data_IF_990242656815
#
_entry.id   IF_990242656815
#
_cell.length_a   1.000
_cell.length_b   1.000
_cell.length_c   1.000
_cell.angle_alpha   90.00
_cell.angle_beta   90.00
_cell.angle_gamma   90.00
#
_symmetry.space_group_name_H-M   'P 1'
#
loop_
_entity.id
_entity.type
_entity.pdbx_description
1 polymer ?
#
# COMPACT_ATOMS: atom_id res chain seq x y z
N UNK A 1 -33.22 0.20 -3.66
CA UNK A 1 -32.32 0.56 -3.05
C UNK A 1 -31.50 -0.59 -2.04
N UNK A 2 -30.29 -1.05 -1.71
CA UNK A 2 -29.38 -1.60 -0.84
C UNK A 2 -29.95 -1.15 0.39
N UNK A 3 -29.73 -2.31 1.13
CA UNK A 3 -29.68 -1.93 2.48
C UNK A 3 -28.29 -1.24 3.28
N UNK A 4 -27.35 -1.14 2.48
CA UNK A 4 -26.20 -0.44 2.79
C UNK A 4 -26.23 1.04 2.35
N UNK A 5 -26.69 1.58 1.23
CA UNK A 5 -27.40 2.55 0.50
C UNK A 5 -28.57 3.24 1.23
N UNK A 6 -29.95 2.48 2.08
CA UNK A 6 -30.43 3.35 2.84
C UNK A 6 -30.18 3.03 4.43
N UNK A 7 -29.13 2.87 4.88
CA UNK A 7 -28.06 2.95 6.11
C UNK A 7 -27.56 4.17 6.02
N UNK A 8 -26.90 4.17 5.22
CA UNK A 8 -26.10 5.69 4.61
C UNK A 8 -27.07 6.94 4.45
N UNK A 9 -27.95 6.94 3.54
CA UNK A 9 -29.05 7.47 3.61
C UNK A 9 -29.45 8.67 4.67
N UNK A 10 -30.08 7.42 5.37
CA UNK A 10 -30.49 7.98 6.81
C UNK A 10 -29.24 7.84 7.63
N UNK A 11 -28.14 7.94 7.60
CA UNK A 11 -27.18 8.50 8.92
C UNK A 11 -27.04 9.83 7.93
N UNK A 12 -26.82 10.46 7.07
CA UNK A 12 -26.77 11.44 6.73
C UNK A 12 -27.79 12.41 7.20
N UNK A 13 -29.02 11.95 6.96
CA UNK A 13 -29.96 12.61 7.79
C UNK A 13 -30.05 13.02 9.69
N UNK A 14 -30.23 11.68 9.95
CA UNK A 14 -29.42 11.69 11.51
C UNK A 14 -28.63 12.44 11.68
N UNK A 15 -27.51 12.57 11.34
CA UNK A 15 -26.17 13.27 11.75
C UNK A 15 -25.82 14.48 10.72
N UNK A 16 -27.29 14.78 10.16
CA UNK A 16 -27.00 16.71 9.28
C UNK A 16 -26.09 16.40 9.16
N UNK A 17 -25.44 15.37 8.09
CA UNK A 17 -24.43 16.05 7.16
C UNK A 17 -24.85 16.63 5.86
N UNK A 18 -23.77 17.74 5.81
CA UNK A 18 -24.05 18.21 4.50
C UNK A 18 -22.88 18.31 3.37
N UNK A 19 -22.26 17.62 3.48
CA UNK A 19 -21.04 17.40 2.45
C UNK A 19 -21.21 15.19 2.42
N UNK A 20 -20.86 15.08 1.44
CA UNK A 20 -20.35 14.27 1.10
C UNK A 20 -19.58 14.12 0.32
N UNK A 21 -18.23 13.50 0.58
CA UNK A 21 -17.17 13.45 -0.75
C UNK A 21 -17.33 12.04 -1.32
N UNK A 22 -17.08 11.95 -2.85
CA UNK A 22 -16.45 11.10 -3.25
C UNK A 22 -15.20 11.06 -3.82
N UNK A 23 -15.05 9.76 -3.53
CA UNK A 23 -13.06 9.46 -3.55
C UNK A 23 -12.52 8.38 -4.24
N UNK A 24 -11.82 9.07 -5.46
CA UNK A 24 -10.93 7.95 -6.48
C UNK A 24 -9.94 8.03 -6.62
N UNK A 25 -9.01 7.30 -7.37
CA UNK A 25 -7.95 7.62 -6.89
C UNK A 25 -7.25 7.38 -8.64
N UNK A 26 -6.51 8.48 -9.48
CA UNK A 26 -5.53 8.39 -10.31
C UNK A 26 -5.32 7.08 -10.40
N UNK A 27 -4.19 7.47 -11.58
CA UNK A 27 -3.19 6.00 -11.85
C UNK A 27 -1.64 6.27 -11.15
N UNK A 28 -1.68 7.83 -10.80
CA UNK A 28 -0.41 7.66 -10.00
C UNK A 28 -0.85 7.65 -8.45
N UNK A 29 -1.59 7.18 -8.23
CA UNK A 29 -2.24 7.12 -6.77
C UNK A 29 -2.62 8.23 -6.01
N UNK A 30 -2.90 9.41 -6.52
CA UNK A 30 -3.22 10.89 -6.22
C UNK A 30 -4.60 10.53 -5.70
N UNK A 31 -5.19 10.83 -4.34
CA UNK A 31 -6.56 10.93 -4.18
C UNK A 31 -7.13 12.12 -4.81
N UNK A 32 -8.57 11.65 -5.47
CA UNK A 32 -9.11 12.87 -6.12
C UNK A 32 -10.50 12.79 -5.24
N UNK A 33 -11.53 13.97 -5.87
CA UNK A 33 -12.68 14.04 -4.74
C UNK A 33 -13.63 14.89 -5.69
N UNK A 34 -14.79 14.39 -5.48
CA UNK A 34 -15.55 15.80 -5.65
C UNK A 34 -16.61 15.69 -4.73
N UNK A 35 -17.09 16.79 -4.20
CA UNK A 35 -18.30 16.66 -3.16
C UNK A 35 -19.73 17.26 -3.88
N UNK A 36 -20.65 16.38 -3.16
CA UNK A 36 -22.26 16.16 -3.42
C UNK A 36 -22.90 16.75 -2.18
N UNK A 37 -24.04 17.12 -2.33
CA UNK A 37 -25.26 17.17 -1.59
C UNK A 37 -25.59 16.46 -1.29
N UNK A 38 -26.48 15.65 -0.14
CA UNK A 38 -26.97 14.62 0.30
C UNK A 38 -28.31 14.08 -0.18
N UNK A 39 -28.96 15.50 -0.97
CA UNK A 39 -29.91 15.11 -1.56
C UNK A 39 -29.96 14.24 -3.06
N UNK A 40 -28.67 14.58 -3.71
CA UNK A 40 -27.86 13.88 -5.20
C UNK A 40 -27.78 12.45 -4.83
N UNK A 41 -27.47 11.88 -3.71
CA UNK A 41 -26.89 10.29 -3.22
C UNK A 41 -27.97 9.43 -3.51
N UNK A 42 -29.01 9.59 -3.64
CA UNK A 42 -29.86 8.38 -4.40
C UNK A 42 -29.54 8.11 -5.59
N UNK A 43 -29.42 9.54 -6.39
CA UNK A 43 -29.26 9.38 -7.66
C UNK A 43 -27.94 8.74 -7.99
N UNK A 44 -26.70 9.32 -7.38
CA UNK A 44 -25.44 8.80 -7.14
C UNK A 44 -25.29 7.40 -7.35
N UNK A 45 -26.07 6.52 -5.98
CA UNK A 45 -26.41 5.48 -5.90
C UNK A 45 -26.53 4.86 -7.42
N UNK A 46 -27.74 5.16 -7.51
CA UNK A 46 -28.61 4.45 -8.91
C UNK A 46 -27.72 4.80 -10.14
N UNK A 47 -27.29 6.11 -10.45
CA UNK A 47 -27.18 6.16 -12.08
C UNK A 47 -25.23 6.38 -11.63
N UNK A 48 -24.89 6.72 -10.55
CA UNK A 48 -23.80 7.26 -10.70
C UNK A 48 -23.48 9.20 -10.86
N UNK A 49 -22.23 9.92 -10.80
CA UNK A 49 -22.35 10.98 -10.87
C UNK A 49 -21.34 11.56 -12.30
N UNK A 50 -21.42 12.22 -13.51
CA UNK A 50 -20.64 12.39 -14.27
C UNK A 50 -19.73 13.05 -14.17
N UNK A 51 -18.04 12.81 -14.38
CA UNK A 51 -17.23 13.97 -13.85
C UNK A 51 -15.98 13.79 -15.49
N UNK A 52 -15.37 14.97 -15.66
CA UNK A 52 -14.08 14.78 -16.25
C UNK A 52 -13.02 13.69 -16.13
N UNK A 53 -12.98 12.56 -16.61
CA UNK A 53 -12.35 11.32 -16.55
C UNK A 53 -10.69 11.35 -16.89
N UNK A 54 -10.84 12.67 -17.17
CA UNK A 54 -9.07 12.89 -17.28
C UNK A 54 -8.12 13.24 -16.34
N UNK A 55 -8.66 13.07 -15.25
CA UNK A 55 -8.59 13.48 -13.83
C UNK A 55 -7.99 12.48 -13.13
N UNK A 56 -8.33 10.99 -13.62
CA UNK A 56 -8.15 9.40 -13.77
C UNK A 56 -6.76 9.31 -14.33
N UNK A 57 -6.26 9.82 -15.23
CA UNK A 57 -5.53 9.22 -16.17
C UNK A 57 -3.73 10.58 -15.59
N UNK A 58 -4.09 11.12 -15.13
CA UNK A 58 -3.05 11.62 -14.48
C UNK A 58 -2.34 13.04 -15.67
N UNK A 59 -3.00 13.09 -16.48
CA UNK A 59 -2.46 14.26 -17.80
C UNK A 59 -3.73 14.94 -18.13
N UNK A 60 -3.75 16.14 -18.37
CA UNK A 60 -4.43 17.36 -18.95
C UNK A 60 -4.38 16.47 -20.29
N UNK A 61 -6.01 16.09 -20.75
CA UNK A 61 -6.20 15.73 -22.41
C UNK A 61 -6.85 17.07 -23.07
N UNK A 62 -6.69 17.40 -24.43
CA UNK A 62 -7.20 17.73 -25.13
C UNK A 62 -8.77 17.42 -24.97
N UNK A 63 -9.19 15.96 -25.31
CA UNK A 63 -10.63 15.88 -25.33
C UNK A 63 -10.99 15.49 -24.01
N UNK A 64 -12.20 16.26 -23.73
CA UNK A 64 -12.92 15.56 -22.89
C UNK A 64 -13.43 14.20 -22.74
N UNK A 65 -13.01 13.48 -21.74
CA UNK A 65 -13.56 11.78 -21.34
C UNK A 65 -14.60 11.94 -20.52
N UNK A 66 -16.34 11.88 -20.81
CA UNK A 66 -16.62 11.68 -19.60
C UNK A 66 -17.08 10.46 -19.07
N UNK A 67 -16.64 10.56 -17.48
CA UNK A 67 -16.83 9.55 -16.97
C UNK A 67 -17.86 9.32 -15.78
N UNK A 68 -18.28 7.87 -15.22
CA UNK A 68 -19.43 7.95 -14.23
C UNK A 68 -18.98 7.34 -13.07
N UNK A 69 -18.85 8.39 -11.48
CA UNK A 69 -17.95 7.92 -10.58
C UNK A 69 -19.45 7.41 -9.54
N UNK A 70 -19.53 6.08 -9.58
CA UNK A 70 -20.52 5.24 -8.65
C UNK A 70 -20.07 5.25 -7.57
N UNK A 71 -20.50 5.34 -6.03
CA UNK A 71 -20.17 5.62 -4.55
C UNK A 71 -20.13 3.98 -4.13
N UNK A 72 -19.21 3.37 -3.72
CA UNK A 72 -19.44 1.81 -2.69
C UNK A 72 -19.95 2.65 -1.30
N UNK A 73 -21.18 2.23 -1.14
CA UNK A 73 -21.93 2.24 0.04
C UNK A 73 -21.15 1.69 1.27
N UNK A 74 -19.92 0.68 1.04
CA UNK A 74 -19.64 -0.26 2.06
C UNK A 74 -18.61 0.40 2.69
N UNK A 75 -18.28 1.42 2.05
CA UNK A 75 -17.23 2.22 2.65
C UNK A 75 -17.15 3.21 3.22
N UNK A 76 -18.39 3.77 2.94
CA UNK A 76 -18.84 5.31 3.68
C UNK A 76 -18.61 5.38 5.36
N UNK A 77 -17.84 6.76 5.80
CA UNK A 77 -17.32 7.01 7.00
C UNK A 77 -17.49 8.29 6.76
N UNK A 78 -17.51 9.34 8.06
CA UNK A 78 -17.37 10.09 8.66
C UNK A 78 -16.60 10.65 8.83
N UNK A 79 -15.67 11.63 8.58
CA UNK A 79 -14.71 12.50 8.61
C UNK A 79 -14.37 13.07 9.88
N UNK A 80 -13.45 12.45 10.78
CA UNK A 80 -13.46 13.22 12.20
C UNK A 80 -12.34 13.93 12.57
N UNK A 81 -12.30 14.33 11.08
CA UNK A 81 -11.26 16.16 11.66
C UNK A 81 -11.82 17.23 11.46
N UNK A 82 -11.25 18.34 12.10
CA UNK A 82 -11.80 19.67 12.25
C UNK A 82 -13.46 19.73 13.46
N UNK A 83 -14.05 18.59 13.41
CA UNK A 83 -15.04 18.84 14.65
C UNK A 83 -16.44 19.54 13.97
N UNK A 84 -15.92 20.24 12.65
CA UNK A 84 -16.86 20.89 12.69
C UNK A 84 -18.21 20.59 12.31
N UNK A 85 -19.38 21.41 12.67
CA UNK A 85 -20.70 21.73 12.16
C UNK A 85 -21.20 22.64 11.24
N UNK A 86 -21.53 21.62 9.83
CA UNK A 86 -22.30 20.19 9.74
C UNK A 86 -21.41 19.37 9.47
N UNK A 87 -21.27 18.35 9.73
CA UNK A 87 -20.48 16.88 9.44
C UNK A 87 -20.27 16.87 8.21
N UNK A 88 -18.91 15.58 7.93
CA UNK A 88 -18.71 15.73 6.64
C UNK A 88 -18.61 14.16 6.28
N UNK A 89 -19.16 13.82 5.32
CA UNK A 89 -18.96 12.19 5.18
C UNK A 89 -17.95 11.56 3.50
N UNK A 90 -17.42 10.80 3.62
CA UNK A 90 -17.09 10.71 2.82
C UNK A 90 -17.45 8.86 2.01
N UNK A 91 -17.04 8.72 0.85
CA UNK A 91 -17.15 6.95 0.15
C UNK A 91 -16.22 7.24 -1.05
N UNK A 92 -15.55 5.89 -0.85
CA UNK A 92 -14.79 5.53 -2.46
C UNK A 92 -15.83 4.98 -3.44
N UNK A 93 -15.46 5.28 -4.71
CA UNK A 93 -15.94 5.30 -5.96
C UNK A 93 -15.47 4.03 -6.95
N UNK A 94 -16.45 3.31 -7.28
CA UNK A 94 -15.82 2.57 -8.87
C UNK A 94 -16.07 3.70 -9.86
N UNK A 95 -15.21 3.53 -10.76
CA UNK A 95 -15.26 4.87 -12.40
C UNK A 95 -15.85 3.63 -12.94
N UNK A 96 -16.57 4.18 -13.93
CA UNK A 96 -17.37 3.41 -14.86
C UNK A 96 -17.04 4.54 -16.62
N UNK A 97 -17.71 3.62 -17.58
CA UNK A 97 -17.72 4.41 -18.96
C UNK A 97 -18.96 5.13 -18.66
N UNK A 98 -19.75 5.76 -19.63
CA UNK A 98 -20.72 6.29 -19.54
C UNK A 98 -21.85 5.41 -20.42
N UNK A 99 -21.45 3.88 -20.34
CA UNK A 99 -22.19 2.62 -21.22
C UNK A 99 -22.94 1.90 -19.35
N UNK A 100 -21.96 2.42 -18.72
CA UNK A 100 -21.98 1.77 -16.94
C UNK A 100 -21.10 0.71 -17.06
N UNK A 101 -20.06 0.33 -17.99
CA UNK A 101 -19.09 -0.81 -17.97
C UNK A 101 -17.73 -0.30 -16.96
N UNK A 102 -17.19 -0.64 -16.48
CA UNK A 102 -15.95 -0.38 -15.28
C UNK A 102 -14.96 0.30 -16.31
N UNK A 103 -14.76 1.08 -15.76
CA UNK A 103 -13.18 1.94 -16.53
C UNK A 103 -12.30 1.13 -16.41
N UNK A 104 -11.70 0.82 -17.63
CA UNK A 104 -10.21 0.15 -17.32
C UNK A 104 -9.20 1.18 -16.99
N UNK A 105 -9.43 2.32 -16.44
CA UNK A 105 -8.11 3.56 -16.08
C UNK A 105 -8.42 3.29 -14.62
N UNK A 106 -9.62 3.30 -14.18
CA UNK A 106 -10.00 3.08 -12.57
C UNK A 106 -8.71 1.97 -11.96
N UNK A 107 -7.87 2.31 -10.96
CA UNK A 107 -6.73 1.55 -10.37
C UNK A 107 -7.57 0.31 -9.04
N UNK A 108 -8.70 1.13 -8.72
CA UNK A 108 -9.18 0.68 -7.51
C UNK A 108 -10.07 -0.40 -8.54
N UNK A 109 -10.66 -0.29 -9.82
CA UNK A 109 -11.23 -1.62 -10.68
C UNK A 109 -9.80 -2.65 -10.65
N UNK A 110 -8.92 -2.16 -11.31
CA UNK A 110 -7.37 -2.96 -11.95
C UNK A 110 -7.60 -4.09 -10.62
N UNK A 111 -7.40 -3.42 -9.25
CA UNK A 111 -7.71 -4.81 -8.45
C UNK A 111 -8.84 -5.42 -7.96
N UNK A 112 -9.82 -5.13 -8.29
CA UNK A 112 -11.22 -5.65 -7.58
C UNK A 112 -11.10 -6.85 -8.81
N UNK A 113 -10.66 -6.84 -10.26
CA UNK A 113 -10.23 -7.67 -11.55
C UNK A 113 -9.37 -8.51 -10.97
N UNK A 114 -8.44 -8.38 -10.33
CA UNK A 114 -7.01 -9.17 -9.96
C UNK A 114 -7.78 -9.98 -8.60
N UNK A 115 -8.49 -9.26 -7.61
CA UNK A 115 -8.81 -10.35 -6.48
C UNK A 115 -10.37 -11.20 -7.15
N UNK A 116 -10.93 -10.80 -8.19
CA UNK A 116 -11.66 -11.62 -8.83
C UNK A 116 -10.84 -13.00 -8.97
N UNK A 117 -9.84 -13.17 -9.64
CA UNK A 117 -9.03 -14.07 -10.30
C UNK A 117 -8.48 -14.93 -9.34
N UNK A 118 -8.18 -14.15 -8.02
CA UNK A 118 -7.87 -15.01 -6.82
C UNK A 118 -8.96 -16.03 -6.66
N UNK A 119 -9.84 -15.40 -6.41
CA UNK A 119 -11.77 -15.54 -5.70
C UNK A 119 -11.86 -17.13 -6.97
N UNK A 120 -11.95 -17.06 -7.92
CA UNK A 120 -11.76 -17.88 -9.03
C UNK A 120 -11.21 -19.03 -8.59
N UNK A 121 -10.12 -18.83 -8.41
CA UNK A 121 -8.83 -20.09 -7.52
C UNK A 121 -8.83 -20.36 -6.07
N UNK A 122 -10.21 -19.84 -5.68
CA UNK A 122 -11.13 -20.59 -4.00
C UNK A 122 -10.39 -19.74 -3.09
N UNK A 123 -9.30 -18.41 -3.65
CA UNK A 123 -8.57 -17.70 -2.63
C UNK A 123 -9.03 -16.17 -2.42
N UNK A 124 -8.96 -15.71 -1.27
CA UNK A 124 -8.63 -14.52 -0.38
C UNK A 124 -7.91 -14.15 0.21
N UNK A 125 -7.31 -12.61 -0.56
CA UNK A 125 -6.32 -12.25 -0.56
C UNK A 125 -6.25 -11.13 0.51
N UNK A 126 -5.33 -11.10 1.36
CA UNK A 126 -5.61 -10.91 2.55
C UNK A 126 -4.06 -9.70 2.45
N UNK A 127 -4.05 -8.62 3.20
CA UNK A 127 -2.61 -7.86 3.89
C UNK A 127 -3.00 -6.62 4.71
N UNK A 128 -1.36 -7.01 5.14
CA UNK A 128 -1.40 -5.91 6.44
C UNK A 128 -0.18 -5.03 6.16
N UNK A 129 0.02 -3.76 6.08
CA UNK A 129 0.92 -3.03 5.57
C UNK A 129 1.32 -2.37 6.84
N UNK A 130 3.01 -1.77 6.77
CA UNK A 130 3.50 -1.36 7.98
C UNK A 130 4.17 -0.61 7.70
N UNK A 131 3.17 1.08 7.73
CA UNK A 131 3.48 2.13 7.14
C UNK A 131 4.43 3.01 7.61
N UNK A 132 6.02 3.25 7.01
CA UNK A 132 6.38 4.36 7.12
C UNK A 132 6.44 5.60 7.37
N UNK A 133 6.81 6.56 7.97
CA UNK A 133 6.91 8.38 6.95
C UNK A 133 7.28 8.97 7.63
N UNK A 134 7.68 10.19 7.64
CA UNK A 134 8.53 11.55 8.30
C UNK A 134 7.77 12.67 8.56
N UNK A 135 7.64 12.84 10.12
CA UNK A 135 7.46 14.20 10.58
C UNK A 135 8.85 15.17 10.24
N UNK A 136 8.17 16.32 9.55
CA UNK A 136 8.97 17.44 9.12
C UNK A 136 8.72 18.47 10.06
N UNK A 137 9.48 19.57 10.83
CA UNK A 137 8.84 20.27 11.40
C UNK A 137 8.24 21.70 10.44
N UNK A 138 8.48 21.85 9.20
CA UNK A 138 7.94 22.51 8.47
C UNK A 138 7.90 21.94 6.85
N UNK A 139 6.95 22.37 6.15
CA UNK A 139 6.49 21.96 4.18
C UNK A 139 8.01 22.65 4.22
N UNK A 140 9.10 21.15 3.76
CA UNK A 140 10.19 21.90 2.79
C UNK A 140 9.84 23.07 1.75
N UNK A 141 10.67 24.10 1.65
CA UNK A 141 10.66 24.71 0.40
C UNK A 141 11.71 23.98 -0.87
N UNK A 142 11.54 24.69 -1.86
CA UNK A 142 12.55 23.98 -2.81
C UNK A 142 13.92 24.07 -2.61
N UNK A 143 14.40 23.41 -2.89
CA UNK A 143 16.08 23.48 -2.79
C UNK A 143 16.29 23.64 -0.85
N UNK A 144 15.71 23.56 -0.29
CA UNK A 144 15.95 23.31 1.56
C UNK A 144 15.78 22.22 1.66
N UNK A 145 16.70 22.03 2.83
CA UNK A 145 16.88 20.81 3.30
C UNK A 145 15.55 20.85 3.95
N UNK A 146 15.30 19.23 4.37
CA UNK A 146 13.44 18.57 5.05
C UNK A 146 14.71 18.96 6.97
N UNK A 147 13.42 19.55 7.67
CA UNK A 147 13.92 19.28 9.18
C UNK A 147 13.26 18.31 10.19
N UNK A 148 13.75 17.08 10.60
CA UNK A 148 12.65 16.69 11.03
C UNK A 148 12.19 16.77 12.59
N UNK A 149 11.17 16.78 13.13
CA UNK A 149 10.82 17.54 13.88
C UNK A 149 11.01 16.56 15.18
N UNK A 150 12.40 15.48 15.54
CA UNK A 150 12.68 15.58 16.26
C UNK A 150 14.52 14.83 16.56
N UNK A 151 14.69 14.09 17.28
CA UNK A 151 15.91 13.62 16.99
C UNK A 151 16.06 12.41 17.78
N UNK A 152 14.73 11.50 17.86
CA UNK A 152 14.77 10.23 18.18
C UNK A 152 15.00 9.23 17.55
N UNK A 153 15.01 7.54 17.59
CA UNK A 153 15.74 6.64 17.15
C UNK A 153 14.66 5.48 17.42
N UNK A 154 14.86 4.35 16.78
CA UNK A 154 13.90 2.89 17.03
C UNK A 154 13.25 2.15 18.42
N UNK A 155 12.47 2.42 17.91
CA UNK A 155 11.52 2.43 19.63
C UNK A 155 12.16 3.59 20.92
N UNK A 156 12.50 4.47 20.58
CA UNK A 156 12.24 5.60 21.66
C UNK A 156 10.68 6.01 22.54
N UNK A 157 10.69 6.36 23.44
CA UNK A 157 9.37 6.70 24.40
C UNK A 157 10.03 7.95 24.89
N UNK A 158 9.85 9.12 24.18
CA UNK A 158 10.02 10.17 24.62
C UNK A 158 9.32 10.84 25.36
N UNK A 159 8.64 11.37 26.65
CA UNK A 159 7.95 12.34 27.36
C UNK A 159 7.73 13.67 26.79
N UNK A 160 6.46 14.07 26.21
CA UNK A 160 5.67 15.00 25.93
C UNK A 160 6.27 15.01 24.43
N UNK A 161 6.64 14.23 23.80
CA UNK A 161 7.12 13.91 22.68
C UNK A 161 6.33 14.17 21.26
N UNK A 162 6.36 15.36 20.76
CA UNK A 162 5.21 15.95 19.83
C UNK A 162 4.66 14.38 18.60
N UNK A 163 5.98 13.53 18.50
CA UNK A 163 5.78 12.60 17.50
C UNK A 163 4.78 11.35 18.31
N UNK A 164 5.22 11.14 19.66
CA UNK A 164 4.00 10.41 20.23
C UNK A 164 2.32 10.77 20.46
N UNK A 165 2.23 12.39 20.37
CA UNK A 165 1.39 12.91 20.60
C UNK A 165 0.32 12.57 18.98
N UNK A 166 1.35 13.25 18.27
CA UNK A 166 0.81 12.48 16.85
C UNK A 166 0.25 11.25 16.24
N UNK A 167 0.86 10.20 16.89
CA UNK A 167 0.67 8.91 16.48
C UNK A 167 -0.99 8.53 17.46
N UNK A 168 -0.82 8.93 18.75
CA UNK A 168 -2.49 8.94 19.50
C UNK A 168 -2.91 9.39 18.93
N UNK A 169 -2.86 11.05 18.47
CA UNK A 169 -3.59 11.70 17.58
C UNK A 169 -4.25 10.97 16.61
N UNK A 170 -3.51 10.70 15.63
CA UNK A 170 -3.69 9.82 14.56
C UNK A 170 -4.61 8.61 14.58
N UNK A 171 -3.95 7.72 15.51
CA UNK A 171 -4.52 6.27 15.94
C UNK A 171 -5.95 6.45 15.91
N UNK A 172 -6.27 7.48 16.81
CA UNK A 172 -8.17 7.70 17.40
C UNK A 172 -8.67 8.27 15.98
N UNK A 173 -7.95 8.77 15.71
CA UNK A 173 -8.79 9.38 13.90
C UNK A 173 -9.02 8.21 13.10
N UNK A 174 -8.24 7.27 12.85
CA UNK A 174 -7.95 5.87 12.23
C UNK A 174 -9.12 5.30 12.83
N UNK A 175 -9.43 5.12 14.19
CA UNK A 175 -10.32 4.25 14.73
C UNK A 175 -11.84 4.21 14.19
N UNK A 176 -11.39 5.82 14.58
CA UNK A 176 -12.99 6.36 14.34
C UNK A 176 -13.62 6.44 13.29
N UNK A 177 -12.87 6.21 11.94
CA UNK A 177 -13.31 5.84 10.54
C UNK A 177 -13.14 4.63 10.49
N UNK A 178 -13.12 3.43 11.58
CA UNK A 178 -13.48 2.37 11.54
C UNK A 178 -12.18 1.77 11.05
N UNK A 179 -10.84 2.27 10.79
CA UNK A 179 -9.69 1.50 10.23
C UNK A 179 -8.74 1.38 11.48
N UNK A 180 -8.89 -0.36 11.50
CA UNK A 180 -8.32 -0.86 13.08
C UNK A 180 -6.25 -0.28 12.80
N UNK A 181 -5.94 -0.01 13.79
CA UNK A 181 -4.17 0.05 14.47
C UNK A 181 -3.64 -1.25 15.10
N UNK A 182 -2.70 -1.83 14.57
CA UNK A 182 -2.23 -3.07 15.50
C UNK A 182 -0.94 -2.48 16.19
N UNK A 183 -0.52 -1.61 15.67
CA UNK A 183 1.06 -1.36 16.31
C UNK A 183 1.57 -0.18 15.59
N UNK A 184 2.30 0.45 16.59
CA UNK A 184 3.06 1.80 15.83
C UNK A 184 3.62 2.18 16.82
N UNK A 185 5.39 2.74 16.23
CA UNK A 185 6.81 3.41 16.80
C UNK A 185 7.09 4.45 16.45
N UNK A 186 8.06 4.93 16.72
CA UNK A 186 9.23 5.51 16.36
C UNK A 186 10.33 4.43 15.54
N UNK A 187 10.27 5.26 14.29
CA UNK A 187 11.39 4.49 13.52
C UNK A 187 12.44 4.69 13.56
N UNK A 188 13.70 4.48 13.05
CA UNK A 188 15.41 4.55 13.45
C UNK A 188 16.05 5.71 12.85
N UNK A 189 15.19 6.78 11.95
CA UNK A 189 15.23 7.66 11.81
C UNK A 189 14.98 9.12 12.81
N UNK A 190 15.59 9.93 12.84
CA UNK A 190 15.08 10.64 13.69
C UNK A 190 13.63 11.49 12.60
N UNK A 191 12.85 11.70 13.91
CA UNK A 191 11.21 11.98 12.97
C UNK A 191 10.32 10.86 11.86
N UNK A 192 11.01 10.01 11.73
CA UNK A 192 10.20 8.40 11.29
C UNK A 192 9.59 8.12 12.16
N UNK A 193 8.40 7.67 11.86
CA UNK A 193 7.41 7.17 12.49
C UNK A 193 6.52 6.08 11.43
N UNK A 194 6.39 4.86 12.22
CA UNK A 194 5.82 3.73 11.69
C UNK A 194 4.41 3.56 12.58
N UNK A 195 3.23 3.05 11.79
CA UNK A 195 1.78 2.79 12.05
C UNK A 195 1.98 1.56 11.39
N UNK A 196 1.23 0.71 11.56
CA UNK A 196 1.02 -0.93 11.28
C UNK A 196 -0.40 -0.98 11.40
N UNK A 197 -1.59 -1.14 10.26
CA UNK A 197 -2.78 -1.20 10.02
C UNK A 197 -2.47 -2.86 10.07
N UNK A 198 -4.61 -3.10 10.67
CA UNK A 198 -4.68 -4.71 11.25
C UNK A 198 -4.65 -5.02 9.97
N UNK A 199 -4.84 -6.26 9.85
CA UNK A 199 -5.11 -7.07 8.21
C UNK A 199 -6.38 -7.11 8.14
N UNK A 200 -6.38 -6.74 6.64
CA UNK A 200 -8.07 -6.85 5.97
C UNK A 200 -8.10 -7.18 4.71
N UNK A 201 -9.21 -7.98 3.82
CA UNK A 201 -9.20 -7.88 2.53
C UNK A 201 -8.45 -6.69 1.68
N UNK A 202 -7.24 -7.12 0.69
CA UNK A 202 -6.81 -6.39 0.02
C UNK A 202 -7.54 -5.07 -1.27
N UNK A 203 -8.11 -4.99 -1.31
CA UNK A 203 -9.35 -3.66 -1.13
C UNK A 203 -9.74 -3.01 -0.27
N UNK A 204 -10.20 -3.36 0.98
CA UNK A 204 -10.43 -2.66 1.78
C UNK A 204 -9.16 -2.10 2.48
N UNK A 205 -7.88 -2.72 2.59
CA UNK A 205 -6.46 -2.53 3.21
C UNK A 205 -6.49 -1.03 2.05
N UNK A 206 -6.49 -1.40 0.82
CA UNK A 206 -5.38 -0.31 -0.10
C UNK A 206 -6.75 1.01 -0.28
N UNK A 207 -7.65 1.11 -0.19
CA UNK A 207 -8.80 1.92 0.60
C UNK A 207 -8.25 2.95 2.10
N UNK A 208 -7.95 1.92 3.24
CA UNK A 208 -7.46 2.60 4.15
C UNK A 208 -6.20 3.74 3.90
N UNK A 209 -5.05 2.50 2.89
CA UNK A 209 -3.69 3.38 2.71
C UNK A 209 -4.31 4.45 2.28
N UNK A 210 -4.95 5.22 1.20
CA UNK A 210 -5.51 6.32 0.78
C UNK A 210 -6.12 7.11 1.60
N UNK A 211 -6.80 6.42 2.78
CA UNK A 211 -8.13 7.67 3.87
C UNK A 211 -6.34 7.51 5.07
N UNK A 212 -5.24 7.05 4.81
CA UNK A 212 -4.44 6.71 5.76
C UNK A 212 -3.33 8.20 5.80
N UNK A 213 -3.06 7.79 4.41
CA UNK A 213 -1.89 9.39 3.83
C UNK A 213 -3.02 10.46 4.04
N UNK A 214 -3.79 10.65 4.35
CA UNK A 214 -4.62 11.61 4.15
C UNK A 214 -4.80 12.26 5.87
N UNK A 215 -5.27 11.42 6.66
CA UNK A 215 -5.21 11.34 8.37
C UNK A 215 -4.11 11.95 8.66
N UNK A 216 -3.07 11.42 7.99
CA UNK A 216 -1.59 11.64 8.69
C UNK A 216 -1.45 13.52 8.43
N UNK A 217 -1.73 13.91 7.20
CA UNK A 217 -1.56 14.86 6.91
C UNK A 217 -2.67 16.44 7.34
N UNK A 218 -3.62 15.70 7.98
CA UNK A 218 -4.66 16.41 8.66
C UNK A 218 -4.15 16.44 9.77
N UNK A 219 -3.62 15.29 10.38
CA UNK A 219 -3.16 15.29 11.77
C UNK A 219 -1.96 16.12 12.46
N UNK A 220 -1.43 16.57 10.71
CA UNK A 220 0.17 17.16 11.00
C UNK A 220 -0.37 18.60 10.69
N UNK A 221 -1.12 19.14 10.09
CA UNK A 221 -1.40 20.29 9.71
C UNK A 221 -1.99 20.82 11.69
N UNK A 222 -3.25 20.14 12.00
CA UNK A 222 -3.51 20.71 13.34
C UNK A 222 -2.65 20.33 14.28
N UNK A 223 -1.45 20.21 14.25
CA UNK A 223 -0.39 19.93 15.07
C UNK A 223 0.56 20.96 14.37
N UNK A 224 0.38 21.47 13.54
CA UNK A 224 1.64 22.41 13.02
C UNK A 224 3.35 21.39 12.45
N UNK A 225 3.07 20.73 11.91
CA UNK A 225 4.20 20.17 11.27
C UNK A 225 3.86 19.33 10.30
N UNK A 226 4.33 18.87 8.73
CA UNK A 226 4.12 18.49 8.07
C UNK A 226 4.83 16.63 7.91
N UNK A 227 3.95 15.82 7.34
CA UNK A 227 3.81 14.42 7.19
C UNK A 227 4.46 14.43 5.78
N UNK A 228 5.25 13.40 5.70
CA UNK A 228 5.79 13.54 4.24
C UNK A 228 5.97 11.67 3.98
N UNK A 229 5.83 10.85 2.83
CA UNK A 229 5.47 9.96 2.77
C UNK A 229 6.95 9.18 1.62
N UNK A 230 7.25 10.40 1.16
CA UNK A 230 8.84 10.86 0.48
C UNK A 230 9.45 8.99 0.73
N UNK A 231 9.77 8.52 -0.23
CA UNK A 231 10.65 7.27 0.29
C UNK A 231 11.93 7.45 0.86
N UNK A 232 12.73 8.47 0.43
CA UNK A 232 14.01 9.15 0.93
C UNK A 232 14.15 9.94 0.57
N UNK A 233 13.60 10.88 2.27
CA UNK A 233 13.48 12.14 2.15
C UNK A 233 15.09 12.71 2.58
N UNK A 234 15.68 12.24 3.22
CA UNK A 234 17.17 12.22 3.83
C UNK A 234 17.99 11.55 3.22
N UNK A 235 19.39 11.70 2.82
CA UNK A 235 20.53 11.03 2.13
C UNK A 235 21.52 10.36 3.37
N UNK A 236 21.11 10.89 4.27
CA UNK A 236 21.73 10.49 6.06
C UNK A 236 21.15 9.07 6.45
N UNK A 237 20.11 9.37 6.30
CA UNK A 237 18.88 8.38 7.00
C UNK A 237 18.42 7.36 6.53
N UNK A 238 17.73 6.32 6.78
CA UNK A 238 17.42 4.93 6.11
C UNK A 238 16.06 5.73 5.69
N UNK A 239 15.26 5.19 4.28
CA UNK A 239 14.24 5.62 3.80
C UNK A 239 12.94 5.05 4.46
N UNK A 240 11.80 5.28 3.95
CA UNK A 240 10.53 4.71 4.63
C UNK A 240 10.29 3.62 3.24
N UNK A 241 9.61 2.91 4.10
CA UNK A 241 9.10 1.53 3.64
C UNK A 241 7.22 1.35 3.25
N UNK A 242 7.17 0.30 3.15
CA UNK A 242 5.47 -0.09 3.33
C UNK A 242 5.62 -1.47 3.36
N UNK A 243 6.31 -2.28 4.24
CA UNK A 243 6.49 -3.32 4.09
C UNK A 243 4.82 -4.31 4.39
N UNK A 244 4.52 -4.92 3.46
CA UNK A 244 3.30 -5.32 3.51
C UNK A 244 3.15 -7.12 3.62
N UNK A 245 2.43 -7.48 4.62
CA UNK A 245 2.34 -9.41 5.15
C UNK A 245 1.01 -9.53 4.08
N UNK A 246 1.69 -10.57 3.46
CA UNK A 246 0.93 -11.14 2.73
C UNK A 246 -0.18 -12.49 3.19
N UNK A 247 -1.20 -12.73 3.06
CA UNK A 247 -1.98 -14.21 3.23
C UNK A 247 -3.02 -14.27 2.34
N UNK A 248 -3.04 -15.77 1.53
CA UNK A 248 -4.28 -16.30 1.25
C UNK A 248 -4.89 -17.31 2.28
N UNK A 249 -6.44 -17.01 2.08
CA UNK A 249 -7.48 -17.92 2.38
C UNK A 249 -8.12 -18.72 1.66
N UNK A 250 -8.34 -20.32 2.03
CA UNK A 250 -9.36 -20.44 1.42
C UNK A 250 -10.76 -20.80 2.54
N UNK A 251 -11.69 -20.44 2.41
CA UNK A 251 -12.74 -19.81 3.39
C UNK A 251 -11.87 -19.06 4.38
N UNK A 252 -11.96 -20.12 5.86
CA UNK A 252 -11.45 -19.60 7.24
C UNK A 252 -10.30 -19.88 7.63
N UNK A 253 -9.78 -20.77 6.25
CA UNK A 253 -8.38 -21.74 6.53
C UNK A 253 -7.50 -20.65 5.59
N UNK A 254 -6.33 -20.35 6.55
CA UNK A 254 -5.13 -20.15 5.72
C UNK A 254 -4.12 -20.91 4.89
N UNK A 255 -4.35 -20.94 3.44
CA UNK A 255 -4.00 -21.30 2.71
C UNK A 255 -1.95 -21.16 2.68
N UNK A 256 -1.76 -21.16 3.46
CA UNK A 256 0.47 -20.66 3.36
C UNK A 256 0.40 -21.51 4.52
N UNK A 257 -0.41 -22.24 5.66
CA UNK A 257 -0.15 -23.00 6.89
C UNK A 257 -0.45 -24.57 6.23
N UNK A 258 0.91 -25.05 6.58
CA UNK A 258 1.03 -26.45 6.91
C UNK A 258 1.23 -27.04 7.80
N UNK A 259 0.72 -27.79 8.83
CA UNK A 259 1.57 -28.59 9.94
C UNK A 259 2.79 -28.97 9.87
N UNK A 260 3.96 -28.75 10.42
CA UNK A 260 4.73 -30.35 10.15
C UNK A 260 5.73 -30.03 9.00
N UNK A 261 5.25 -28.82 7.86
CA UNK A 261 6.40 -28.60 7.28
C UNK A 261 7.81 -27.64 7.54
N UNK A 262 8.38 -27.32 6.53
CA UNK A 262 9.62 -26.49 7.29
C UNK A 262 8.99 -24.80 6.95
N UNK A 263 9.16 -24.57 8.30
CA UNK A 263 8.31 -23.15 8.55
C UNK A 263 6.78 -22.68 8.51
N UNK A 264 6.76 -23.85 8.82
CA UNK A 264 5.01 -24.28 8.73
C UNK A 264 4.56 -23.73 7.08
N UNK A 265 4.84 -23.40 6.46
CA UNK A 265 4.84 -23.02 5.34
C UNK A 265 4.13 -23.97 4.32
N UNK A 266 2.93 -24.06 3.38
CA UNK A 266 2.17 -24.88 2.33
C UNK A 266 3.23 -24.84 1.15
N UNK A 267 2.68 -25.88 0.12
CA UNK A 267 3.07 -26.06 -0.65
C UNK A 267 2.51 -24.72 -1.79
N UNK A 268 1.45 -24.22 -1.67
CA UNK A 268 1.03 -22.62 -2.00
C UNK A 268 1.53 -21.76 -1.44
N UNK A 269 1.70 -21.95 -0.25
CA UNK A 269 2.81 -20.79 0.26
C UNK A 269 4.05 -20.70 -0.62
N UNK A 270 4.81 -21.15 -0.55
CA UNK A 270 6.01 -21.64 -1.45
C UNK A 270 6.33 -21.32 -2.72
N UNK A 271 5.34 -21.76 -3.24
CA UNK A 271 4.73 -21.23 -5.14
C UNK A 271 4.38 -19.83 -5.23
N UNK A 272 3.95 -19.53 -3.91
CA UNK A 272 3.32 -18.19 -4.07
C UNK A 272 4.52 -17.27 -3.68
N UNK A 273 5.38 -17.69 -3.07
CA UNK A 273 7.27 -16.71 -2.41
C UNK A 273 8.17 -16.97 -4.32
N UNK A 274 7.50 -18.21 -4.76
CA UNK A 274 8.67 -18.25 -5.86
C UNK A 274 7.98 -17.27 -6.99
N UNK A 275 6.63 -17.29 -6.78
CA UNK A 275 5.98 -16.47 -8.05
C UNK A 275 6.77 -14.91 -7.71
N UNK A 276 6.45 -14.46 -6.49
CA UNK A 276 7.21 -13.51 -6.12
C UNK A 276 8.61 -12.86 -6.70
N UNK A 277 9.32 -13.80 -5.97
CA UNK A 277 10.85 -13.89 -6.65
C UNK A 277 11.31 -13.45 -7.73
N UNK A 278 10.30 -14.40 -8.62
CA UNK A 278 10.47 -14.58 -10.37
C UNK A 278 10.01 -13.61 -10.85
N UNK A 279 8.76 -12.54 -10.39
CA UNK A 279 8.28 -11.54 -10.99
C UNK A 279 8.84 -10.22 -10.27
N UNK A 280 9.55 -10.53 -8.86
CA UNK A 280 9.81 -9.25 -8.55
C UNK A 280 11.11 -7.53 -9.38
N UNK A 281 11.56 -8.32 -10.62
CA UNK A 281 11.96 -6.87 -11.45
C UNK A 281 10.80 -6.70 -11.97
N UNK A 282 10.18 -7.20 -12.77
CA UNK A 282 9.17 -6.59 -13.49
C UNK A 282 8.12 -5.83 -12.62
N UNK A 283 7.63 -6.12 -11.38
CA UNK A 283 6.70 -5.38 -10.60
C UNK A 283 7.08 -4.08 -10.00
N UNK A 284 8.87 -4.13 -9.98
CA UNK A 284 9.38 -2.85 -9.57
C UNK A 284 8.89 -1.45 -9.60
N UNK A 285 8.30 -1.33 -11.09
CA UNK A 285 8.39 0.00 -11.47
C UNK A 285 6.64 0.36 -10.68
N UNK A 286 6.05 -0.60 -10.64
CA UNK A 286 5.00 -0.30 -10.19
C UNK A 286 4.92 -0.49 -8.59
N UNK A 287 5.81 -0.92 -7.87
CA UNK A 287 5.81 -1.44 -5.93
C UNK A 287 6.16 0.21 -6.03
N UNK A 288 7.58 0.67 -6.62
CA UNK A 288 8.26 1.54 -6.70
C UNK A 288 8.78 2.43 -7.76
N UNK A 289 6.76 3.46 -7.73
CA UNK A 289 7.07 4.24 -8.68
C UNK A 289 8.21 5.50 -9.06
N UNK A 290 8.45 5.73 -8.08
CA UNK A 290 9.41 7.62 -8.35
C UNK A 290 10.89 6.99 -8.19
N UNK A 291 11.38 8.20 -8.81
CA UNK A 291 12.61 8.20 -8.56
C UNK A 291 13.33 8.17 -7.35
N UNK A 292 12.91 8.96 -6.71
CA UNK A 292 13.23 8.99 -4.86
C UNK A 292 12.87 7.10 -4.21
N UNK A 293 12.13 6.57 -5.05
CA UNK A 293 11.80 4.90 -4.52
C UNK A 293 13.14 4.43 -4.73
N UNK A 294 13.83 4.71 -5.49
CA UNK A 294 15.53 3.71 -6.15
C UNK A 294 16.79 4.64 -5.00
N UNK A 295 16.60 5.44 -4.60
CA UNK A 295 17.16 6.37 -3.76
C UNK A 295 16.94 5.70 -2.37
N UNK A 296 15.81 5.10 -1.93
CA UNK A 296 15.33 4.34 -0.92
C UNK A 296 16.81 3.04 -0.93
N UNK A 297 15.70 2.03 -2.27
CA UNK A 297 16.31 0.43 -2.36
C UNK A 297 18.20 0.38 -2.36
N UNK A 298 18.75 1.76 -3.35
CA UNK A 298 19.66 1.45 -3.82
C UNK A 298 20.88 2.61 -3.14
N UNK A 299 20.26 3.49 -2.20
CA UNK A 299 21.36 4.98 -2.16
C UNK A 299 20.98 5.06 -0.48
N UNK A 300 22.52 5.57 -0.23
CA UNK A 300 22.53 6.10 1.23
C UNK A 300 23.41 5.28 2.22
N UNK A 301 23.22 6.14 3.58
CA UNK A 301 24.10 5.36 4.58
C UNK A 301 23.68 3.87 5.27
N UNK A 302 23.08 3.26 4.30
CA UNK A 302 22.74 1.82 4.87
C UNK A 302 23.80 1.17 3.93
N UNK A 303 24.34 1.54 3.12
CA UNK A 303 25.65 0.93 3.15
C UNK A 303 27.36 1.20 3.37
N UNK A 304 26.55 2.29 4.89
CA UNK A 304 28.22 2.54 5.69
C UNK A 304 28.13 1.54 7.03
N UNK A 305 29.37 1.09 7.42
CA UNK A 305 29.53 -0.42 8.10
C UNK A 305 28.86 -0.04 9.80
N UNK A 306 27.74 -1.09 9.53
CA UNK A 306 27.35 -0.97 11.25
C UNK A 306 25.75 -0.94 10.91
N UNK A 307 25.62 -0.19 9.99
CA UNK A 307 23.75 -0.43 10.08
C UNK A 307 23.80 -1.21 8.59
N UNK A 308 23.13 -2.58 9.17
CA UNK A 308 22.97 -3.72 8.11
C UNK A 308 21.52 -2.59 6.88
N UNK A 309 22.54 -3.27 5.57
CA UNK A 309 21.25 -2.67 4.56
C UNK A 309 20.26 -3.06 4.68
N UNK A 310 19.07 -2.71 5.14
CA UNK A 310 17.62 -3.37 5.47
C UNK A 310 16.94 -3.39 4.11
N UNK A 311 16.99 -2.42 3.34
CA UNK A 311 16.49 -2.19 1.74
C UNK A 311 16.44 -3.40 0.68
N UNK A 312 15.35 -3.77 0.36
CA UNK A 312 15.81 -5.10 -0.27
C UNK A 312 16.27 -5.26 -1.23
N UNK A 313 16.98 -5.00 -1.93
CA UNK A 313 17.59 -4.50 -3.17
C UNK A 313 17.52 -6.35 -4.37
N UNK A 314 17.75 -6.83 -3.03
CA UNK A 314 17.98 -8.17 -3.75
C UNK A 314 17.17 -8.85 -4.03
N UNK A 315 16.71 -9.75 -5.02
CA UNK A 315 15.85 -10.99 -5.03
C UNK A 315 16.20 -12.33 -4.31
N UNK A 316 15.79 -12.55 -3.37
CA UNK A 316 16.00 -13.36 -1.82
C UNK A 316 14.87 -13.41 -1.47
N UNK A 317 14.54 -14.91 -0.61
CA UNK A 317 13.56 -15.07 1.00
C UNK A 317 14.58 -15.57 1.53
N UNK A 318 14.20 -15.22 2.56
CA UNK A 318 14.84 -15.69 3.86
C UNK A 318 13.97 -15.93 4.88
N UNK A 319 13.96 -16.32 6.57
CA UNK A 319 13.27 -16.41 7.73
C UNK A 319 12.99 -15.37 8.73
N UNK A 320 14.60 -15.39 8.88
CA UNK A 320 15.84 -14.61 9.76
C UNK A 320 16.16 -13.29 9.27
N UNK A 321 16.12 -12.74 7.84
CA UNK A 321 16.94 -12.07 7.29
C UNK A 321 16.16 -10.89 7.18
N UNK A 322 16.09 -10.03 7.31
CA UNK A 322 15.90 -8.41 7.05
C UNK A 322 16.31 -7.85 6.04
N UNK A 323 17.32 -8.58 5.56
CA UNK A 323 17.76 -7.26 3.91
C UNK A 323 17.20 -8.52 2.62
N UNK A 324 16.29 -9.35 2.81
CA UNK A 324 15.74 -10.06 2.13
C UNK A 324 14.27 -9.31 1.65
N UNK A 325 13.77 -9.35 0.02
CA UNK A 325 13.05 -9.05 -0.36
C UNK A 325 11.28 -10.09 0.19
N UNK A 326 11.53 -11.16 0.02
CA UNK A 326 10.31 -11.80 0.16
C UNK A 326 11.11 -12.13 2.28
N UNK A 327 10.45 -12.30 3.09
CA UNK A 327 10.46 -12.68 4.68
C UNK A 327 9.85 -13.44 4.85
N UNK A 328 10.11 -14.36 5.99
CA UNK A 328 8.93 -15.36 6.51
C UNK A 328 9.06 -15.01 7.39
N UNK A 329 8.50 -14.25 8.56
CA UNK A 329 8.08 -14.22 10.02
C UNK A 329 8.20 -15.07 10.69
N UNK A 330 8.42 -15.56 11.90
CA UNK A 330 8.57 -16.54 12.85
C UNK A 330 6.85 -17.05 12.84
N UNK A 331 6.76 -18.64 12.79
CA UNK A 331 5.64 -18.75 13.06
C UNK A 331 5.04 -18.95 14.75
N UNK A 332 3.70 -18.44 14.87
CA UNK A 332 3.74 -18.31 16.23
C UNK A 332 3.02 -19.84 16.50
N UNK A 333 3.52 -20.51 17.84
CA UNK A 333 2.89 -21.82 18.10
C UNK A 333 1.36 -21.97 18.39
N UNK A 334 0.39 -22.86 18.20
CA UNK A 334 -0.65 -23.07 17.58
C UNK A 334 -1.32 -22.17 17.13
N UNK A 335 -1.01 -21.01 16.50
CA UNK A 335 -1.78 -19.87 15.23
C UNK A 335 -1.55 -19.98 14.42
N UNK A 336 -1.69 -21.21 13.46
CA UNK A 336 -1.48 -20.93 11.92
C UNK A 336 -1.97 -19.99 11.14
N UNK A 337 -3.42 -19.66 11.91
CA UNK A 337 -4.38 -18.60 10.99
C UNK A 337 -2.94 -17.41 10.75
N UNK A 338 -1.96 -17.40 11.31
CA UNK A 338 -0.85 -16.29 11.19
C UNK A 338 0.18 -16.37 10.48
N UNK A 339 -0.38 -17.40 9.97
CA UNK A 339 1.47 -17.25 8.74
C UNK A 339 1.14 -16.82 7.70
N UNK A 340 2.29 -15.96 7.42
CA UNK A 340 2.06 -14.79 6.36
C UNK A 340 3.21 -14.64 5.58
N UNK A 341 3.58 -13.78 4.80
CA UNK A 341 4.74 -13.65 3.63
C UNK A 341 4.91 -12.42 4.30
N UNK A 342 6.10 -11.75 3.91
CA UNK A 342 6.18 -10.15 4.39
C UNK A 342 7.26 -9.80 2.77
N UNK A 343 6.38 -9.18 1.86
CA UNK A 343 6.98 -8.43 0.88
C UNK A 343 7.80 -7.29 1.11
N UNK A 344 8.92 -6.65 0.86
CA UNK A 344 9.93 -5.65 1.75
C UNK A 344 9.99 -4.53 0.37
N UNK A 345 10.10 -4.77 -0.52
CA UNK A 345 10.28 -3.58 -1.81
C UNK A 345 9.51 -2.31 -1.66
N UNK A 346 7.86 -2.51 -1.40
CA UNK A 346 7.41 -0.99 -2.01
C UNK A 346 7.45 -0.32 -1.32
N UNK A 347 7.14 1.23 -1.21
CA UNK A 347 7.45 2.23 -0.18
C UNK A 347 5.74 2.94 -0.13
N UNK A 348 5.70 3.42 0.62
CA UNK A 348 4.65 3.88 1.34
C UNK A 348 4.29 5.19 0.24
N UNK A 349 4.65 5.61 -0.94
CA UNK A 349 3.99 6.76 -1.80
C UNK A 349 3.75 6.11 -3.25
N UNK A 350 3.48 4.69 -3.06
CA UNK A 350 3.07 4.07 -4.11
C UNK A 350 1.55 3.64 -4.22
N UNK A 351 1.31 3.51 -5.53
CA UNK A 351 -0.23 3.23 -5.58
C UNK A 351 -0.83 1.87 -5.14
N UNK A 352 -1.45 2.15 -4.05
CA UNK A 352 -1.51 0.88 -3.91
C UNK A 352 -2.59 -0.46 -4.19
N UNK A 353 -3.21 -0.17 -4.92
CA UNK A 353 -4.16 -0.75 -5.60
C UNK A 353 -3.71 -1.29 -6.59
N UNK A 354 -2.57 -0.61 -7.66
CA UNK A 354 -1.76 -1.04 -8.51
C UNK A 354 -0.79 -1.78 -7.98
N UNK A 355 0.20 -1.78 -6.95
CA UNK A 355 0.83 -2.31 -5.96
C UNK A 355 0.12 -4.16 -5.53
N UNK A 356 -0.79 -4.03 -4.99
CA UNK A 356 -1.42 -5.30 -4.18
C UNK A 356 -2.08 -6.02 -5.65
N UNK A 357 -2.27 -5.25 -7.18
CA UNK A 357 -2.77 -6.42 -8.10
C UNK A 357 -1.26 -7.04 -8.68
N UNK A 358 -0.24 -6.06 -8.91
CA UNK A 358 0.94 -7.20 -9.28
C UNK A 358 1.48 -8.14 -8.28
N UNK A 359 1.53 -7.77 -7.19
CA UNK A 359 2.22 -8.37 -6.21
C UNK A 359 1.35 -9.92 -6.25
N UNK A 360 -0.32 -9.71 -6.12
CA UNK A 360 -0.87 -10.62 -6.25
C UNK A 360 -0.76 -11.68 -7.14
N UNK A 361 -1.03 -11.08 -8.62
CA UNK A 361 -0.61 -11.75 -9.50
C UNK A 361 0.96 -12.21 -9.92
N UNK A 362 1.59 -11.83 -9.47
CA UNK A 362 2.92 -12.27 -9.04
C UNK A 362 3.37 -13.58 -8.73
N UNK A 363 2.20 -13.91 -7.45
CA UNK A 363 2.37 -14.63 -6.45
C UNK A 363 1.04 -15.91 -7.16
N UNK A 364 0.25 -15.67 -7.64
CA UNK A 364 -0.76 -16.29 -8.64
C UNK A 364 -0.41 -17.21 -9.34
N UNK A 365 0.52 -16.35 -10.31
CA UNK A 365 1.20 -17.13 -11.18
C UNK A 365 2.26 -18.34 -10.72
N UNK A 366 3.12 -17.69 -9.83
CA UNK A 366 4.32 -18.73 -8.91
C UNK A 366 3.12 -20.00 -8.68
N UNK A 367 2.19 -20.20 -8.29
CA UNK A 367 0.88 -21.12 -7.60
C UNK A 367 0.68 -21.92 -8.99
N UNK A 368 0.03 -21.53 -9.95
CA UNK A 368 -0.81 -21.83 -11.79
C UNK A 368 0.51 -22.46 -12.28
N UNK A 369 2.14 -21.99 -12.26
CA UNK A 369 2.84 -22.40 -12.80
C UNK A 369 3.47 -23.18 -11.74
N UNK A 370 3.51 -23.81 -10.69
CA UNK A 370 3.55 -24.81 -9.62
C UNK A 370 5.40 -24.56 -9.37
N UNK A 371 5.82 -23.37 -9.46
CA UNK A 371 7.07 -22.46 -9.35
C UNK A 371 8.19 -23.23 -8.23
N UNK A 372 9.43 -23.62 -8.14
CA UNK A 372 9.84 -24.45 -6.99
C UNK A 372 10.33 -22.65 -6.58
N UNK A 373 10.66 -22.67 -5.40
CA UNK A 373 10.88 -21.98 -4.36
C UNK A 373 12.54 -22.58 -4.14
N UNK A 374 13.40 -21.13 -4.39
CA UNK A 374 15.01 -21.24 -4.64
C UNK A 374 15.16 -21.84 -3.02
N UNK A 375 16.57 -21.96 -2.95
CA UNK A 375 17.06 -22.31 -1.79
C UNK A 375 17.00 -20.63 -0.65
N UNK A 376 16.30 -20.66 0.69
CA UNK A 376 16.62 -19.27 1.31
C UNK A 376 17.76 -18.71 1.53
N UNK A 377 17.84 -17.88 1.49
CA UNK A 377 19.25 -16.78 2.41
C UNK A 377 18.98 -16.06 3.75
N UNK A 378 20.06 -16.53 4.61
CA UNK A 378 19.83 -16.10 6.10
C UNK A 378 21.06 -15.21 6.28
N UNK A 379 21.84 -14.88 5.53
CA UNK A 379 23.30 -14.27 5.57
C UNK A 379 22.24 -12.86 5.40
N UNK A 380 23.30 -11.95 5.66
CA UNK A 380 23.26 -10.50 5.13
C UNK A 380 23.50 -10.09 3.93
N UNK A 381 22.60 -10.09 3.03
CA UNK A 381 22.94 -10.03 1.70
C UNK A 381 23.84 -8.82 1.03
N UNK A 382 23.56 -7.74 1.24
CA UNK A 382 24.76 -6.72 1.61
C UNK A 382 26.01 -6.98 1.89
N UNK A 383 26.31 -7.58 2.31
CA UNK A 383 27.92 -8.12 2.95
C UNK A 383 28.29 -8.96 2.06
N UNK A 384 27.47 -9.67 1.15
CA UNK A 384 27.62 -10.49 0.23
C UNK A 384 28.30 -9.99 -0.76
N UNK A 385 29.79 -10.30 -1.62
CA UNK A 385 30.30 -10.12 -2.52
C UNK A 385 29.64 -10.29 -3.77
N UNK A 386 29.32 -9.70 -5.03
CA UNK A 386 28.84 -10.17 -6.28
C UNK A 386 29.04 -11.26 -6.69
N UNK A 387 30.03 -11.78 -6.58
CA UNK A 387 30.66 -13.45 -6.70
C UNK A 387 29.34 -14.23 -5.66
N UNK A 388 29.62 -14.06 -4.62
CA UNK A 388 29.10 -14.95 -3.61
C UNK A 388 27.45 -14.77 -3.97
N UNK A 389 26.75 -13.78 -4.31
CA UNK A 389 25.09 -13.15 -4.71
C UNK A 389 25.00 -13.84 -5.73
N UNK A 390 26.03 -14.03 -7.10
CA UNK A 390 25.89 -14.47 -8.24
C UNK A 390 25.96 -16.34 -8.10
N UNK A 391 26.73 -16.97 -7.21
CA UNK A 391 26.59 -18.37 -6.52
C UNK A 391 25.50 -18.77 -6.26
N UNK A 392 24.94 -17.79 -5.14
CA UNK A 392 23.88 -18.02 -5.05
C UNK A 392 22.31 -18.15 -5.88
N UNK A 393 22.45 -17.52 -6.90
CA UNK A 393 21.09 -16.71 -8.05
C UNK A 393 20.65 -15.94 -7.09
N UNK A 394 21.31 -15.08 -6.16
CA UNK A 394 20.46 -13.85 -6.04
C UNK A 394 20.66 -12.74 -7.31
N UNK A 395 19.88 -12.15 -7.60
CA UNK A 395 20.14 -10.94 -8.97
C UNK A 395 19.21 -9.54 -8.29
N UNK A 396 20.02 -8.79 -8.91
CA UNK A 396 19.39 -7.41 -8.04
C UNK A 396 18.13 -7.05 -8.50
N UNK A 397 17.40 -6.11 -7.78
CA UNK A 397 16.79 -5.46 -8.80
C UNK A 397 16.68 -4.51 -9.20
N UNK A 398 15.87 -3.78 -10.20
CA UNK A 398 16.44 -2.38 -11.01
C UNK A 398 17.10 -1.03 -10.33
N UNK A 399 18.27 -0.64 -10.79
CA UNK A 399 18.67 0.07 -9.83
C UNK A 399 18.24 1.47 -10.33
N UNK A 400 17.48 1.55 -11.37
CA UNK A 400 16.80 3.00 -11.00
C UNK A 400 15.39 2.79 -11.70
N UNK A 401 14.42 3.83 -11.77
CA UNK A 401 13.38 3.87 -12.31
C UNK A 401 12.97 3.61 -14.22
N UNK A 402 14.40 3.95 -15.25
CA UNK A 402 13.98 3.79 -16.08
C UNK A 402 14.59 2.24 -16.33
N UNK A 403 15.31 1.68 -15.66
CA UNK A 403 15.59 0.21 -15.61
C UNK A 403 14.57 -0.77 -15.64
N UNK A 404 13.52 0.12 -14.42
CA UNK A 404 12.79 -0.83 -13.64
C UNK A 404 11.45 -1.06 -15.19
N UNK A 405 11.68 0.51 -16.31
CA UNK A 405 9.94 0.64 -16.69
C UNK A 405 10.85 -0.10 -17.66
N UNK A 406 11.47 -0.23 -18.43
CA UNK A 406 12.07 -1.17 -19.43
C UNK A 406 11.73 -2.50 -18.78
N UNK A 407 12.25 -2.83 -17.72
CA UNK A 407 11.83 -4.35 -17.50
C UNK A 407 10.02 -4.83 -17.55
N UNK A 408 9.34 -3.86 -16.72
CA UNK A 408 7.97 -3.57 -16.95
C UNK A 408 7.53 -3.63 -18.40
N UNK A 409 8.04 -3.14 -18.96
CA UNK A 409 7.10 -3.18 -20.77
C UNK A 409 7.56 -4.55 -21.12
N UNK A 410 8.40 -5.25 -20.93
CA UNK A 410 8.68 -6.54 -21.73
C UNK A 410 8.30 -7.52 -20.52
N UNK A 411 7.07 -7.30 -19.94
CA UNK A 411 6.27 -8.00 -18.55
C UNK A 411 5.15 -8.62 -19.27
N UNK A 412 4.85 -9.35 -19.94
CA UNK A 412 3.50 -9.82 -20.02
C UNK A 412 2.56 -10.21 -19.19
N UNK A 413 3.09 -10.36 -17.73
CA UNK A 413 2.37 -10.67 -16.23
C UNK A 413 1.66 -8.94 -15.99
N UNK A 414 2.44 -8.32 -15.79
CA UNK A 414 2.04 -6.82 -15.37
C UNK A 414 1.12 -6.47 -16.45
N UNK A 415 1.55 -6.19 -17.67
CA UNK A 415 0.76 -6.51 -19.15
C UNK A 415 -0.91 -6.68 -18.57
N UNK A 416 -0.95 -7.76 -18.51
CA UNK A 416 -1.93 -8.74 -18.24
C UNK A 416 -2.61 -8.12 -16.90
N UNK A 417 -1.68 -7.95 -16.08
CA UNK A 417 -2.51 -7.47 -14.57
C UNK A 417 -2.94 -6.24 -14.61
N UNK A 418 -2.58 -5.08 -15.09
CA UNK A 418 -2.75 -3.72 -15.44
C UNK A 418 -3.70 -3.80 -16.79
N UNK A 419 -3.74 -4.53 -17.21
CA UNK A 419 -4.83 -4.20 -18.82
C UNK A 419 -3.89 -3.18 -19.65
N UNK A 420 -4.55 -2.94 -20.54
CA UNK A 420 -3.84 -2.51 -21.68
C UNK A 420 -3.77 -0.63 -21.75
N UNK A 421 -4.62 -0.31 -21.18
CA UNK A 421 -5.03 1.26 -20.80
C UNK A 421 -4.02 1.47 -19.74
N UNK A 422 -3.79 1.14 -18.61
CA UNK A 422 -3.10 1.62 -17.19
C UNK A 422 -1.32 1.01 -17.36
N UNK A 423 -1.48 -0.27 -18.25
CA UNK A 423 0.10 -0.79 -18.63
C UNK A 423 0.50 0.42 -19.89
#
# INVERSE_FOLDING_TARGET
VDRQEEFVLRTLEERDIRFVRLWFTDVLGALKSVAVAPAELEGAFADGIGFDGSAIEGFARVHESDMIARPDPSTFQLLPWRGEYPGVARMFCDILLPDGSPSYADPRWVLKRNLSKASDMGFTFYTHPEIEFFLLRDRPEVGSTPVPVDSGGYYDHTPHSIAHDFRRTSITMLEAMGISVEYSHHEVAPGQQEIDLRYADALTTADNIMSFRLVMKEVAIEQGVWATFMPKPFTEYPGSGMHTHLSLFEGDQNAFYEAGAEYQLSKTARSFIAGLLRHAPEITAVCNQWVNSYKRLWGGAERTAGAGGEAPAYVCWGHNNRSALVRVPMYKPQKGNSTRLEFRSLDAACNPYLAYSVMLAAGLKGIEKDYELPPGAEDDVWALTSSERRAMGIKPLPSDLNEAIRVMESSDLVAETLGEHVF
#
